data_IF_646060777526
#
_entry.id   IF_646060777526
#
_cell.length_a   1.000
_cell.length_b   1.000
_cell.length_c   1.000
_cell.angle_alpha   90.00
_cell.angle_beta   90.00
_cell.angle_gamma   90.00
#
_symmetry.space_group_name_H-M   'P 1'
#
loop_
_entity.id
_entity.type
_entity.pdbx_description
1 polymer ?
#
# COMPACT_ATOMS: atom_id res chain seq x y z
N UNK A 1 2.33 17.47 -13.47
CA UNK A 1 3.18 17.53 -12.29
C UNK A 1 3.71 15.89 -12.01
N UNK A 2 4.89 16.01 -12.38
CA UNK A 2 5.64 14.87 -12.19
C UNK A 2 5.91 13.98 -10.76
N UNK A 3 5.79 13.13 -10.83
CA UNK A 3 6.23 12.40 -9.52
C UNK A 3 6.83 11.25 -9.98
N UNK A 4 7.69 10.85 -9.27
CA UNK A 4 8.92 9.45 -9.84
C UNK A 4 8.46 8.37 -8.22
N UNK A 5 8.61 6.81 -9.04
CA UNK A 5 8.81 5.99 -8.58
C UNK A 5 9.80 5.58 -8.02
N UNK A 6 10.44 5.36 -6.90
CA UNK A 6 11.77 4.40 -6.63
C UNK A 6 11.63 3.73 -5.67
N UNK A 7 12.59 2.11 -5.26
CA UNK A 7 12.59 2.00 -4.46
C UNK A 7 12.73 2.69 -3.09
N UNK A 8 12.42 2.30 -2.02
CA UNK A 8 12.84 3.05 -0.56
C UNK A 8 13.96 2.66 0.23
N UNK A 9 14.58 3.53 0.63
CA UNK A 9 15.40 3.08 1.78
C UNK A 9 15.15 3.65 3.23
N UNK A 10 16.46 3.12 3.91
CA UNK A 10 15.76 3.23 5.45
C UNK A 10 15.41 4.52 5.91
N UNK A 11 15.98 5.72 5.00
CA UNK A 11 16.02 6.64 5.46
C UNK A 11 14.94 7.71 5.19
N UNK A 12 14.24 6.47 4.32
CA UNK A 12 12.18 7.15 4.15
C UNK A 12 11.63 6.89 5.03
N UNK A 13 11.92 6.30 5.93
CA UNK A 13 11.35 5.30 6.73
C UNK A 13 9.98 6.48 7.32
N UNK A 14 11.25 7.16 8.22
CA UNK A 14 9.76 8.16 8.76
C UNK A 14 9.07 9.16 7.58
N UNK A 15 8.98 9.71 6.74
CA UNK A 15 8.21 9.93 5.73
C UNK A 15 7.44 9.19 5.25
N UNK A 16 7.35 7.86 5.17
CA UNK A 16 6.14 6.71 5.21
C UNK A 16 5.91 6.48 5.85
N UNK A 17 6.02 6.66 7.49
CA UNK A 17 5.62 6.62 8.54
C UNK A 17 4.43 7.64 8.51
N UNK A 18 5.45 9.09 8.22
CA UNK A 18 4.01 10.19 7.89
C UNK A 18 2.54 9.89 6.81
N UNK A 19 3.29 9.46 5.87
CA UNK A 19 2.11 9.61 4.65
C UNK A 19 1.08 8.16 5.16
N UNK A 20 1.77 7.12 6.12
CA UNK A 20 0.43 6.09 6.07
C UNK A 20 -0.28 6.32 7.25
N UNK A 21 0.43 7.15 8.11
CA UNK A 21 -0.44 7.37 9.22
C UNK A 21 -1.58 8.67 9.18
N UNK A 22 -1.01 9.46 8.30
CA UNK A 22 -2.18 10.85 7.43
C UNK A 22 -3.11 10.20 6.99
N UNK A 23 -2.95 8.93 6.00
CA UNK A 23 -3.93 8.26 5.01
C UNK A 23 -4.74 7.75 6.13
N UNK A 24 -3.91 7.04 6.59
CA UNK A 24 -5.40 6.25 7.80
C UNK A 24 -5.99 6.92 9.17
N UNK A 25 -5.69 8.10 9.53
CA UNK A 25 -6.65 8.75 9.82
C UNK A 25 -7.46 9.91 9.68
N UNK A 26 -7.29 9.97 7.91
CA UNK A 26 -7.66 11.19 7.26
C UNK A 26 -8.86 10.08 6.45
N UNK A 27 -8.23 9.81 5.32
CA UNK A 27 -9.10 9.35 3.96
C UNK A 27 -9.75 7.90 4.27
N UNK A 28 -8.81 7.12 4.84
CA UNK A 28 -9.32 5.35 5.65
C UNK A 28 -9.65 5.73 7.07
N UNK A 29 -10.30 6.44 8.31
CA UNK A 29 -10.80 6.75 8.75
C UNK A 29 -12.49 6.28 8.76
N UNK A 30 -13.33 6.35 7.49
CA UNK A 30 -14.41 5.37 7.22
C UNK A 30 -14.61 4.44 7.15
N UNK A 31 -13.48 3.83 6.52
CA UNK A 31 -13.27 2.31 6.84
C UNK A 31 -13.18 1.08 7.94
N UNK A 32 -12.28 2.03 8.99
CA UNK A 32 -12.17 1.48 10.28
C UNK A 32 -12.19 2.21 11.69
N UNK A 33 -12.76 1.58 12.44
CA UNK A 33 -12.69 2.03 14.07
C UNK A 33 -11.38 3.09 14.30
N UNK A 34 -11.37 3.08 15.25
CA UNK A 34 -10.65 4.09 15.79
C UNK A 34 -9.48 3.07 16.60
N UNK A 35 -9.96 2.14 16.82
CA UNK A 35 -9.02 0.92 17.46
C UNK A 35 -8.28 0.13 16.46
N UNK A 36 -8.93 -0.19 15.01
CA UNK A 36 -8.36 -0.65 14.27
C UNK A 36 -7.77 0.08 13.73
N UNK A 37 -7.50 1.66 13.44
CA UNK A 37 -6.09 2.83 13.00
C UNK A 37 -5.12 2.49 14.38
N UNK A 38 -5.75 2.76 15.25
CA UNK A 38 -4.75 2.57 16.30
C UNK A 38 -3.62 1.38 16.76
N UNK A 39 -4.21 0.56 16.33
CA UNK A 39 -3.82 -1.25 15.92
C UNK A 39 -2.52 -1.15 14.57
N UNK A 40 -3.34 -0.52 13.40
CA UNK A 40 -2.48 -0.23 12.41
C UNK A 40 -1.68 0.62 12.26
N UNK A 41 -1.58 1.48 13.07
CA UNK A 41 -0.56 2.92 13.09
C UNK A 41 0.58 2.53 13.76
N UNK A 42 0.36 1.57 14.82
CA UNK A 42 1.46 0.74 15.58
C UNK A 42 2.46 -0.28 14.70
N UNK A 43 1.96 -0.34 13.35
CA UNK A 43 2.88 -1.21 12.54
C UNK A 43 3.44 -0.76 11.70
N UNK A 44 3.20 0.91 11.60
CA UNK A 44 3.97 2.10 10.78
C UNK A 44 4.84 2.93 11.64
N UNK A 45 5.06 2.84 12.73
CA UNK A 45 6.09 3.31 13.62
C UNK A 45 7.32 3.45 12.55
N UNK A 46 8.06 4.81 12.53
CA UNK A 46 9.42 4.80 11.93
C UNK A 46 10.87 3.63 12.00
N UNK A 47 10.52 3.33 13.02
CA UNK A 47 11.57 2.00 13.03
C UNK A 47 10.94 0.71 12.63
N UNK A 48 9.83 0.10 12.82
CA UNK A 48 9.01 -0.36 11.90
C UNK A 48 8.59 -0.53 10.33
N UNK A 49 8.70 0.57 10.32
CA UNK A 49 8.98 0.98 8.74
C UNK A 49 10.26 0.69 8.01
N UNK A 50 11.54 0.59 8.42
CA UNK A 50 12.77 0.75 8.49
C UNK A 50 12.68 -0.91 8.49
N UNK A 51 12.17 -1.58 9.56
CA UNK A 51 12.43 -3.09 9.72
C UNK A 51 11.39 -3.78 8.29
N UNK A 52 10.59 -3.30 8.09
CA UNK A 52 10.40 -4.09 6.78
C UNK A 52 10.54 -3.62 5.95
N UNK A 53 11.01 -2.02 5.39
CA UNK A 53 12.30 -2.02 4.19
C UNK A 53 13.58 -2.91 4.35
N UNK A 54 13.84 -2.98 5.59
CA UNK A 54 15.01 -4.34 5.23
C UNK A 54 14.15 -5.73 5.07
N UNK A 55 13.19 -6.01 4.89
CA UNK A 55 12.82 -7.34 4.40
C UNK A 55 11.87 -7.91 3.26
N UNK A 56 11.15 -6.52 2.77
CA UNK A 56 10.15 -6.70 1.53
C UNK A 56 10.61 -5.48 0.62
N UNK A 57 10.14 -5.59 -0.49
CA UNK A 57 10.08 -4.82 -1.44
C UNK A 57 9.21 -3.86 -1.17
N UNK A 58 10.03 -2.52 -0.81
CA UNK A 58 9.07 -1.16 -0.76
C UNK A 58 9.65 -0.49 -1.87
N UNK A 59 8.42 0.89 -2.40
CA UNK A 59 8.60 1.54 -3.58
C UNK A 59 7.80 2.86 -2.61
N UNK A 60 7.98 4.04 -3.21
CA UNK A 60 7.69 5.22 -3.05
C UNK A 60 7.71 6.48 -3.85
N UNK A 61 6.50 7.06 -4.11
CA UNK A 61 5.96 8.01 -4.42
C UNK A 61 6.25 9.57 -4.21
N UNK A 62 7.67 9.93 -5.16
CA UNK A 62 8.37 11.24 -4.72
C UNK A 62 7.58 12.42 -5.66
N UNK A 63 7.40 13.45 -4.92
CA UNK A 63 6.86 14.80 -5.71
C UNK A 63 7.39 15.86 -4.94
N UNK A 64 8.10 16.52 -5.68
CA UNK A 64 9.21 18.48 -5.12
C UNK A 64 10.03 17.23 -4.14
N UNK A 65 10.32 16.18 -3.94
CA UNK A 65 11.52 16.14 -3.08
C UNK A 65 11.15 15.35 -1.77
N UNK A 66 9.57 15.65 -1.53
CA UNK A 66 8.93 14.81 -0.60
C UNK A 66 8.02 13.09 -1.21
N UNK A 67 8.04 12.60 0.07
CA UNK A 67 7.15 10.94 -0.42
C UNK A 67 5.46 11.47 -0.06
N UNK A 68 4.60 11.18 -0.93
CA UNK A 68 3.81 11.22 -1.04
C UNK A 68 2.44 9.93 -1.78
N UNK A 69 3.62 8.73 -1.41
CA UNK A 69 2.77 7.64 -1.36
C UNK A 69 3.83 6.34 -1.30
N UNK A 70 3.44 4.95 -0.82
CA UNK A 70 3.75 3.78 -0.64
C UNK A 70 2.87 3.09 -0.93
N UNK A 71 3.73 2.02 -1.28
CA UNK A 71 3.27 0.35 -1.59
C UNK A 71 4.28 -0.57 -1.01
N UNK A 72 3.88 -1.66 -0.99
CA UNK A 72 5.19 -2.57 -0.51
C UNK A 72 4.52 -4.35 -1.32
N UNK A 73 5.64 -5.06 -1.49
CA UNK A 73 5.34 -6.24 -1.30
C UNK A 73 6.09 -7.64 -0.72
N UNK A 74 5.41 -8.11 -0.49
CA UNK A 74 6.28 -9.41 0.31
C UNK A 74 6.14 -10.53 -0.72
N UNK A 75 7.02 -11.31 -1.78
CA UNK A 75 6.64 -12.21 -2.44
C UNK A 75 5.72 -12.11 -2.96
N UNK A 76 4.41 -12.79 -3.12
CA UNK A 76 3.50 -13.12 -3.80
C UNK A 76 2.45 -11.64 -3.30
N UNK A 77 2.04 -11.00 -2.09
CA UNK A 77 1.46 -10.41 -0.96
C UNK A 77 1.81 -8.96 -1.13
N UNK A 78 0.78 -7.95 -1.92
CA UNK A 78 0.97 -6.49 -1.81
C UNK A 78 0.41 -6.27 -0.29
N UNK A 79 1.16 -5.38 -0.03
CA UNK A 79 1.16 -4.70 1.59
C UNK A 79 1.49 -2.91 1.45
N UNK A 80 0.86 -2.53 2.76
CA UNK A 80 1.01 -1.33 2.59
C UNK A 80 0.66 -0.37 1.20
N UNK A 81 -0.34 0.01 0.51
CA UNK A 81 -0.24 0.73 -0.21
C UNK A 81 -1.16 1.62 0.47
N UNK A 82 -0.63 2.81 0.39
CA UNK A 82 -1.13 4.38 1.35
C UNK A 82 -0.47 5.16 0.14
N UNK A 83 -1.40 6.61 0.14
CA UNK A 83 -1.55 7.76 -0.57
C UNK A 83 -1.66 8.56 0.06
N UNK A 84 -0.40 9.98 0.59
CA UNK A 84 -1.11 11.14 1.17
C UNK A 84 -2.14 11.50 0.73
N UNK A 85 -3.41 12.01 1.53
CA UNK A 85 -5.01 12.41 1.27
C UNK A 85 -4.68 13.42 0.29
N UNK A 86 -3.36 14.72 0.18
CA UNK A 86 -3.81 15.84 -0.70
C UNK A 86 -3.00 15.05 -2.20
N UNK A 87 -2.63 14.05 -1.74
CA UNK A 87 -2.00 13.37 -3.13
C UNK A 87 -2.70 12.60 -4.15
N UNK A 88 -4.00 11.97 -3.19
CA UNK A 88 -4.76 11.09 -3.72
C UNK A 88 -5.72 11.29 -5.24
N UNK A 89 -5.95 10.63 -5.74
CA UNK A 89 -6.70 10.36 -6.94
C UNK A 89 -5.92 11.08 -8.90
N UNK A 90 -4.57 11.18 -8.18
CA UNK A 90 -3.72 11.52 -9.39
C UNK A 90 -3.46 11.02 -10.27
N UNK A 91 -2.99 9.39 -10.31
CA UNK A 91 -2.50 8.25 -10.39
C UNK A 91 -1.24 7.68 -9.60
N UNK A 92 -1.11 8.52 -8.48
CA UNK A 92 0.11 7.68 -7.92
C UNK A 92 0.37 6.31 -7.68
N UNK A 93 -1.09 5.81 -6.90
CA UNK A 93 -1.67 4.27 -6.73
C UNK A 93 -0.95 3.68 -8.05
N UNK A 94 -1.75 3.80 -9.34
CA UNK A 94 -1.49 3.24 -10.45
C UNK A 94 -0.55 3.04 -10.80
N UNK A 95 0.75 3.97 -10.57
CA UNK A 95 1.91 3.90 -10.77
C UNK A 95 2.83 3.05 -9.81
N UNK A 96 2.84 3.26 -8.42
CA UNK A 96 2.91 1.89 -7.65
C UNK A 96 2.58 1.08 -8.09
N UNK A 97 1.49 0.41 -8.02
CA UNK A 97 1.33 -0.94 -8.32
C UNK A 97 1.97 -1.05 -9.60
N UNK A 98 1.85 -0.53 -10.50
CA UNK A 98 3.01 -0.65 -11.87
C UNK A 98 4.36 -0.93 -11.51
N UNK A 99 4.90 -0.34 -10.59
CA UNK A 99 5.89 -1.05 -9.80
C UNK A 99 5.93 -2.40 -9.36
N UNK A 100 4.93 -2.64 -8.55
CA UNK A 100 4.51 -3.75 -7.71
C UNK A 100 4.42 -4.63 -8.63
N UNK A 101 3.77 -4.95 -9.81
CA UNK A 101 3.50 -5.79 -10.45
C UNK A 101 5.18 -6.45 -11.26
N UNK A 102 5.93 -5.26 -11.67
CA UNK A 102 6.80 -5.63 -12.70
C UNK A 102 8.05 -6.21 -11.74
N UNK A 103 8.06 -5.82 -10.38
CA UNK A 103 8.67 -6.34 -9.61
C UNK A 103 8.62 -7.72 -9.17
N UNK A 104 7.44 -8.01 -9.63
CA UNK A 104 6.86 -9.32 -9.12
C UNK A 104 7.27 -10.07 -10.51
N UNK A 105 6.99 -9.58 -11.71
CA UNK A 105 6.90 -10.60 -12.91
C UNK A 105 8.66 -10.87 -12.66
N UNK A 106 9.65 -9.53 -12.17
CA UNK A 106 11.04 -9.71 -12.73
C UNK A 106 11.23 -11.19 -11.39
N UNK A 107 10.52 -11.37 -10.48
CA UNK A 107 10.87 -12.11 -9.45
C UNK A 107 9.78 -13.89 -9.83
N UNK A 108 9.76 -13.71 -11.10
CA UNK A 108 8.82 -15.09 -11.39
C UNK A 108 7.56 -15.27 -10.66
N UNK A 109 7.27 -14.11 -10.42
CA UNK A 109 6.11 -14.76 -9.09
C UNK A 109 4.66 -14.89 -10.21
N UNK A 110 3.82 -15.56 -10.70
CA UNK A 110 2.59 -16.28 -11.50
C UNK A 110 1.33 -15.27 -11.01
N UNK A 111 1.17 -14.44 -9.39
CA UNK A 111 -0.24 -13.89 -9.10
C UNK A 111 0.81 -13.12 -7.88
N UNK A 112 -0.28 -11.95 -7.69
CA UNK A 112 -0.46 -10.84 -6.66
C UNK A 112 -1.62 -11.44 -6.19
N UNK A 113 -1.57 -11.45 -5.11
CA UNK A 113 -3.19 -11.28 -3.67
C UNK A 113 -2.65 -10.15 -2.58
N UNK A 114 -4.21 -9.01 -2.32
CA UNK A 114 -4.18 -8.72 -1.43
C UNK A 114 -5.12 -8.34 -0.82
N UNK A 115 -4.78 -7.84 0.34
CA UNK A 115 -5.96 -7.54 1.45
C UNK A 115 -6.92 -5.94 1.64
N UNK A 116 -7.48 -5.76 0.89
CA UNK A 116 -8.11 -4.62 0.29
C UNK A 116 -8.95 -3.62 1.48
N UNK A 117 -9.09 -2.65 1.90
CA UNK A 117 -10.72 -2.03 2.75
C UNK A 117 -11.55 -1.85 1.76
N UNK A 118 -13.03 -1.74 2.15
CA UNK A 118 -13.81 -2.20 1.15
C UNK A 118 -13.85 -0.83 0.51
N UNK A 119 -13.50 0.49 0.60
CA UNK A 119 -13.24 1.96 -0.30
C UNK A 119 -11.93 1.17 -1.39
N UNK A 120 -10.75 0.44 -1.43
CA UNK A 120 -10.00 0.51 -2.22
C UNK A 120 -10.57 -1.19 -3.11
N UNK A 121 -11.64 -1.59 -3.25
CA UNK A 121 -11.81 -2.49 -3.91
C UNK A 121 -12.24 -2.54 -5.24
N UNK A 122 -12.51 -1.34 -5.74
CA UNK A 122 -13.41 -0.55 -6.72
C UNK A 122 -11.80 -0.30 -7.37
N UNK A 123 -10.62 0.45 -6.42
CA UNK A 123 -9.22 0.51 -7.35
C UNK A 123 -8.19 -0.71 -7.52
N UNK A 124 -8.55 -1.38 -6.84
CA UNK A 124 -8.11 -2.50 -7.42
C UNK A 124 -8.66 -3.65 -8.33
N UNK A 125 -10.04 -3.00 -8.60
CA UNK A 125 -10.86 -4.30 -9.57
C UNK A 125 -10.44 -3.41 -11.08
N UNK A 126 -9.84 -1.58 -10.95
CA UNK A 126 -9.49 -1.22 -12.40
C UNK A 126 -8.04 -1.61 -12.59
N UNK A 127 -7.61 -2.06 -11.39
CA UNK A 127 -6.07 -2.82 -11.66
C UNK A 127 -5.91 -3.88 -12.32
N UNK A 128 -6.95 -4.91 -12.51
CA UNK A 128 -6.99 -6.14 -12.93
C UNK A 128 -7.77 -7.02 -12.05
N UNK A 129 -7.44 -6.53 -10.46
CA UNK A 129 -7.63 -8.00 -9.08
C UNK A 129 -9.25 -7.79 -9.31
N UNK A 130 -9.12 -9.32 -8.95
CA UNK A 130 -10.07 -9.65 -9.24
C UNK A 130 -10.65 -10.63 -7.70
N UNK A 131 -12.12 -10.22 -6.71
CA UNK A 131 -12.24 -10.70 -5.50
C UNK A 131 -12.26 -11.93 -5.40
N UNK A 132 -11.50 -12.61 -4.28
CA UNK A 132 -11.40 -14.26 -4.06
C UNK A 132 -12.38 -14.40 -2.61
N UNK A 133 -12.41 -13.49 -1.58
CA UNK A 133 -13.29 -13.80 -0.63
C UNK A 133 -13.29 -12.92 0.23
N UNK A 134 -13.90 -12.70 1.20
CA UNK A 134 -13.89 -11.63 2.07
C UNK A 134 -13.72 -12.16 3.52
N UNK A 135 -12.49 -11.21 4.40
CA UNK A 135 -12.28 -11.75 5.64
C UNK A 135 -12.75 -11.16 7.00
N UNK A 136 -12.80 -11.43 7.93
CA UNK A 136 -13.86 -10.92 9.15
C UNK A 136 -12.63 -11.35 10.05
N UNK A 137 -12.28 -10.07 11.09
CA UNK A 137 -11.48 -10.03 12.26
C UNK A 137 -11.68 -9.35 13.21
N UNK A 138 -12.62 -9.59 14.46
CA UNK A 138 -13.50 -9.14 15.16
C UNK A 138 -14.70 -8.31 14.06
N UNK A 139 -14.44 -6.84 14.14
CA UNK A 139 -15.60 -5.91 13.37
C UNK A 139 -14.38 -5.40 12.08
N UNK A 140 -13.35 -5.64 12.13
CA UNK A 140 -12.55 -5.55 10.79
C UNK A 140 -13.08 -6.15 9.57
N UNK A 141 -13.27 -5.58 8.74
CA UNK A 141 -14.14 -6.86 7.26
C UNK A 141 -12.89 -6.32 6.33
N UNK A 142 -12.18 -6.97 5.68
CA UNK A 142 -11.31 -6.78 4.51
C UNK A 142 -11.55 -7.89 2.94
N UNK A 143 -11.55 -7.42 2.31
CA UNK A 143 -11.66 -8.37 1.07
C UNK A 143 -10.23 -8.94 0.28
N UNK A 144 -10.06 -10.02 -0.19
CA UNK A 144 -8.71 -10.45 -0.32
C UNK A 144 -9.45 -10.18 -1.93
N UNK A 145 -8.03 -10.17 -2.54
CA UNK A 145 -8.09 -9.83 -4.00
C UNK A 145 -7.25 -11.07 -4.78
N UNK A 146 -6.71 -11.01 -5.55
CA UNK A 146 -6.02 -11.72 -6.73
C UNK A 146 -5.86 -11.04 -7.99
N UNK A 147 -4.59 -10.58 -8.64
CA UNK A 147 -4.47 -10.94 -10.18
C UNK A 147 -3.47 -11.84 -10.53
N UNK A 148 -3.46 -12.29 -11.56
CA UNK A 148 -2.62 -13.16 -12.69
C UNK A 148 -1.66 -12.24 -13.12
N UNK A 149 -0.31 -12.25 -13.09
CA UNK A 149 0.74 -11.81 -13.87
C UNK A 149 0.96 -12.82 -14.82
N UNK A 150 -0.07 -12.80 -16.41
CA UNK A 150 0.54 -13.40 -17.29
C UNK A 150 1.82 -12.19 -18.10
#
# INVERSE_FOLDING_TARGET
>A
MAFEIRPATADDAAEISHVVLSALHESNAADYSPEIIARVARSFTPERVAAQIATRQVFVAVEAGRIVGTASRDGAVVRAVFIAPDAQRRGIGRALMADIERAARAAGVAKLTLQSSLTAVHFYGRLGFQVLTELRHGDERTIVMQRRLA
#
